data_IF_033740138805
#
_entry.id   IF_033740138805
#
_cell.length_a   1.000
_cell.length_b   1.000
_cell.length_c   1.000
_cell.angle_alpha   90.00
_cell.angle_beta   90.00
_cell.angle_gamma   90.00
#
_symmetry.space_group_name_H-M   'P 1'
#
loop_
_entity.id
_entity.type
_entity.pdbx_description
1 polymer ?
#
# COMPACT_ATOMS: atom_id res chain seq x y z
N UNK A 1 -2.00 -14.40 27.41
CA UNK A 1 -0.39 -15.52 26.68
C UNK A 1 -0.62 -14.01 26.30
N UNK A 2 0.99 -13.33 25.93
CA UNK A 2 1.53 -12.15 24.77
C UNK A 2 1.06 -13.09 23.53
N UNK A 3 0.83 -12.07 22.57
CA UNK A 3 0.54 -12.90 21.22
C UNK A 3 2.07 -12.48 20.97
N UNK A 4 2.55 -13.60 20.43
CA UNK A 4 3.74 -14.01 19.76
C UNK A 4 4.12 -13.19 18.22
N UNK A 5 3.08 -12.63 17.78
CA UNK A 5 3.27 -12.05 16.54
C UNK A 5 2.31 -10.61 16.53
N UNK A 6 2.65 -9.77 15.85
CA UNK A 6 2.13 -8.32 15.63
C UNK A 6 1.06 -8.53 14.71
N UNK A 7 -0.10 -8.53 15.13
CA UNK A 7 -1.61 -9.02 14.04
C UNK A 7 -1.91 -7.35 13.88
N UNK A 8 -1.29 -7.43 12.24
CA UNK A 8 -1.95 -5.87 11.56
C UNK A 8 -3.44 -5.78 11.49
N UNK A 9 -4.30 -6.50 11.54
CA UNK A 9 -6.10 -6.84 11.68
C UNK A 9 -6.72 -6.93 13.01
N UNK A 10 -8.12 -6.67 12.71
CA UNK A 10 -8.59 -6.88 13.72
C UNK A 10 -9.92 -7.08 13.21
N UNK A 11 -10.68 -8.25 14.35
CA UNK A 11 -12.05 -8.75 13.87
C UNK A 11 -13.03 -7.21 13.76
N UNK A 12 -14.59 -7.30 13.08
CA UNK A 12 -16.02 -6.39 13.32
C UNK A 12 -15.12 -4.79 12.67
N UNK A 13 -14.33 -5.21 11.63
CA UNK A 13 -14.34 -4.08 10.48
C UNK A 13 -14.72 -4.39 9.04
N UNK A 14 -14.86 -3.03 7.93
CA UNK A 14 -14.49 -3.13 7.12
C UNK A 14 -13.61 -2.68 5.89
N UNK A 15 -13.38 -3.10 4.94
CA UNK A 15 -12.47 -2.83 3.61
C UNK A 15 -13.21 -1.55 3.26
N UNK A 16 -12.09 -0.34 3.55
CA UNK A 16 -12.00 0.61 2.29
C UNK A 16 -10.69 0.22 0.97
N UNK A 17 -11.56 0.60 0.27
CA UNK A 17 -10.75 0.37 -1.28
C UNK A 17 -10.36 2.02 -1.96
N UNK A 18 -8.71 2.06 -1.80
CA UNK A 18 -8.31 3.07 -2.22
C UNK A 18 -6.93 2.96 -3.21
N UNK A 19 -6.27 4.22 -3.50
CA UNK A 19 -5.53 4.24 -4.70
C UNK A 19 -4.37 5.36 -3.95
N UNK A 20 -3.56 5.63 -3.56
CA UNK A 20 -2.36 6.22 -2.85
C UNK A 20 -1.20 7.00 -3.82
N UNK A 21 -1.46 6.28 -5.33
CA UNK A 21 -0.47 6.96 -5.96
C UNK A 21 -0.98 7.76 -6.95
N UNK A 22 -1.59 9.06 -7.02
CA UNK A 22 -2.67 9.52 -8.46
C UNK A 22 -2.41 11.06 -8.10
N UNK A 23 -2.31 11.53 -9.63
CA UNK A 23 -1.89 12.48 -10.52
C UNK A 23 -3.08 13.09 -10.93
N UNK A 24 -3.07 14.67 -10.81
CA UNK A 24 -3.85 15.71 -10.85
C UNK A 24 -3.33 15.93 -12.35
N UNK A 25 -4.29 17.19 -12.81
CA UNK A 25 -4.06 18.39 -13.63
C UNK A 25 -2.41 18.82 -13.51
N UNK A 26 -1.75 18.93 -12.16
CA UNK A 26 -0.88 19.51 -11.61
C UNK A 26 0.61 18.98 -12.45
N UNK A 27 0.58 17.86 -12.34
CA UNK A 27 1.65 16.93 -12.53
C UNK A 27 1.01 15.64 -13.55
N UNK A 28 -0.39 15.24 -13.47
CA UNK A 28 -0.87 14.47 -14.49
C UNK A 28 -1.66 15.06 -15.54
N UNK A 29 -2.58 14.65 -15.93
CA UNK A 29 -3.56 15.29 -16.93
C UNK A 29 -5.10 15.37 -16.79
N UNK A 30 -5.62 15.04 -15.95
CA UNK A 30 -6.94 14.86 -14.98
C UNK A 30 -7.53 15.95 -13.76
N UNK A 31 -8.20 16.74 -14.09
CA UNK A 31 -8.42 17.43 -12.68
C UNK A 31 -9.39 16.21 -11.45
N UNK A 32 -9.32 16.59 -10.32
CA UNK A 32 -10.09 15.94 -9.19
C UNK A 32 -11.60 15.90 -9.79
N UNK A 33 -12.15 16.88 -10.49
CA UNK A 33 -13.45 16.95 -10.69
C UNK A 33 -13.97 16.40 -11.90
N UNK A 34 -13.07 15.34 -12.36
CA UNK A 34 -13.12 14.26 -13.64
C UNK A 34 -12.91 13.04 -12.83
N UNK A 35 -11.57 13.13 -12.15
CA UNK A 35 -10.53 11.55 -11.87
C UNK A 35 -11.55 10.96 -10.66
N UNK A 36 -11.94 12.23 -10.08
CA UNK A 36 -12.51 11.63 -8.50
C UNK A 36 -14.11 10.58 -8.70
N UNK A 37 -14.59 11.15 -9.44
CA UNK A 37 -16.43 10.39 -10.05
C UNK A 37 -15.66 9.54 -11.04
N UNK A 38 -14.78 9.30 -11.26
CA UNK A 38 -14.66 7.68 -12.23
C UNK A 38 -14.19 7.26 -11.22
N UNK A 39 -13.14 7.24 -10.26
CA UNK A 39 -12.38 6.42 -9.51
C UNK A 39 -13.93 5.95 -8.21
N UNK A 40 -14.84 6.53 -7.71
CA UNK A 40 -15.87 6.63 -6.95
C UNK A 40 -16.89 5.53 -7.93
N UNK A 41 -16.96 5.47 -9.16
CA UNK A 41 -18.09 4.98 -10.46
C UNK A 41 -17.19 3.15 -10.25
N UNK A 42 -16.00 3.76 -9.90
CA UNK A 42 -15.20 2.15 -9.83
C UNK A 42 -14.85 1.51 -8.85
N UNK A 43 -15.53 1.63 -7.82
CA UNK A 43 -16.04 1.11 -6.22
C UNK A 43 -14.84 1.64 -5.37
N UNK A 44 -13.86 2.89 -5.77
CA UNK A 44 -13.36 3.50 -4.67
C UNK A 44 -13.82 4.34 -3.96
N UNK A 45 -13.43 3.90 -2.46
CA UNK A 45 -13.73 4.71 -1.46
C UNK A 45 -13.15 6.35 -0.77
N UNK A 46 -11.65 5.77 -1.24
CA UNK A 46 -10.68 6.88 -1.34
C UNK A 46 -9.45 7.22 -2.41
N UNK A 47 -8.88 8.01 -2.43
CA UNK A 47 -7.82 8.75 -3.55
C UNK A 47 -6.69 9.32 -2.55
N UNK A 48 -5.13 9.24 -2.58
CA UNK A 48 -4.33 10.32 -1.99
C UNK A 48 -3.83 10.88 -3.39
N UNK A 49 -3.90 12.23 -3.47
CA UNK A 49 -3.41 13.24 -4.25
C UNK A 49 -1.59 13.35 -3.78
N UNK A 50 -0.92 13.10 -5.20
CA UNK A 50 -0.31 13.07 -4.87
C UNK A 50 1.21 13.56 -6.28
N UNK A 51 0.94 14.66 -6.24
CA UNK A 51 1.14 15.35 -7.37
C UNK A 51 2.57 15.49 -7.37
N UNK A 52 3.87 15.48 -7.82
CA UNK A 52 5.24 15.74 -8.06
C UNK A 52 5.61 17.07 -7.49
N UNK A 53 6.13 17.03 -6.12
CA UNK A 53 7.22 17.48 -5.67
C UNK A 53 6.13 19.06 -5.43
N UNK A 54 4.75 18.83 -4.68
CA UNK A 54 3.42 20.02 -4.75
C UNK A 54 2.63 19.27 -3.58
N UNK A 55 2.23 20.01 -3.00
CA UNK A 55 1.05 20.31 -1.99
C UNK A 55 -0.02 20.96 -2.73
N UNK A 56 -1.69 20.65 -2.80
CA UNK A 56 -2.64 21.35 -3.08
C UNK A 56 -2.33 22.42 -2.21
N UNK A 57 -2.78 24.21 -2.66
CA UNK A 57 -2.92 25.17 -1.64
C UNK A 57 -4.96 25.09 -0.78
N UNK A 58 -4.66 25.55 0.33
CA UNK A 58 -6.16 25.07 0.89
C UNK A 58 -7.47 25.68 0.31
N UNK A 59 -7.23 26.47 -0.96
CA UNK A 59 -8.77 26.66 -1.57
C UNK A 59 -8.49 25.61 -2.82
N UNK A 60 -7.76 25.14 -3.12
CA UNK A 60 -7.22 24.58 -4.28
C UNK A 60 -8.14 22.78 -3.43
N UNK A 61 -7.44 22.61 -2.47
CA UNK A 61 -8.19 21.52 -1.44
C UNK A 61 -9.54 21.64 -1.01
N UNK A 62 -10.14 22.56 -0.68
CA UNK A 62 -11.42 22.58 -0.55
C UNK A 62 -12.41 22.40 -1.64
N UNK A 63 -11.76 23.09 -3.07
CA UNK A 63 -12.49 22.57 -4.02
C UNK A 63 -12.40 21.26 -4.48
N UNK A 64 -11.78 20.40 -4.21
CA UNK A 64 -11.33 19.19 -4.76
C UNK A 64 -12.15 18.17 -4.16
N UNK A 65 -12.23 18.39 -2.28
CA UNK A 65 -13.16 17.63 -1.51
C UNK A 65 -14.48 18.06 -1.67
N UNK A 66 -14.88 19.09 -2.55
CA UNK A 66 -16.63 18.77 -2.61
C UNK A 66 -16.83 18.21 -4.17
N UNK A 67 -15.89 18.05 -4.70
CA UNK A 67 -15.98 17.64 -6.73
C UNK A 67 -15.64 16.18 -6.36
N UNK A 68 -14.67 15.60 -5.37
CA UNK A 68 -14.62 14.29 -5.84
C UNK A 68 -15.51 13.35 -5.77
N UNK A 69 -16.24 13.30 -4.61
CA UNK A 69 -17.13 12.26 -4.58
C UNK A 69 -17.06 10.82 -3.87
N UNK A 70 -15.71 11.07 -3.28
CA UNK A 70 -14.92 10.28 -2.61
C UNK A 70 -14.03 10.98 -1.50
N UNK A 71 -13.31 9.85 -0.67
CA UNK A 71 -12.32 10.95 0.55
C UNK A 71 -11.28 11.26 -0.25
N UNK A 72 -10.64 12.16 -0.12
CA UNK A 72 -9.21 12.82 -0.80
C UNK A 72 -8.26 12.62 0.65
N UNK A 73 -6.99 11.99 0.23
CA UNK A 73 -6.15 12.12 1.34
C UNK A 73 -4.92 13.09 0.82
N UNK A 74 -4.52 13.75 1.80
CA UNK A 74 -3.60 14.89 0.95
C UNK A 74 -2.02 14.66 1.16
N UNK A 75 -1.54 14.49 0.05
CA UNK A 75 0.07 13.99 -0.31
C UNK A 75 0.54 14.66 -1.41
N UNK A 76 2.27 14.30 -1.38
CA UNK A 76 2.86 14.52 -2.26
C UNK A 76 3.49 13.13 -3.31
N UNK A 77 3.93 13.19 -4.24
CA UNK A 77 5.56 12.66 -4.79
C UNK A 77 6.73 13.12 -4.82
N UNK A 78 7.32 13.10 -4.04
CA UNK A 78 8.52 13.92 -3.54
C UNK A 78 10.13 12.90 -4.69
N UNK A 79 10.78 13.75 -5.23
CA UNK A 79 11.64 13.73 -5.33
C UNK A 79 11.95 13.69 -7.30
N UNK A 80 12.99 14.46 -7.59
CA UNK A 80 13.41 14.10 -9.06
C UNK A 80 14.02 12.70 -9.73
N UNK A 81 14.10 12.24 -8.22
CA UNK A 81 14.93 10.80 -9.31
C UNK A 81 14.22 9.95 -7.77
N UNK A 82 14.35 8.69 -7.97
CA UNK A 82 13.78 8.12 -6.96
C UNK A 82 12.51 8.29 -5.87
N UNK A 83 11.29 8.36 -6.18
CA UNK A 83 10.23 8.93 -5.35
C UNK A 83 10.09 8.29 -4.58
N UNK A 84 9.53 9.07 -3.76
CA UNK A 84 8.41 8.90 -2.30
C UNK A 84 7.32 9.54 -2.38
N UNK A 85 6.32 8.75 -1.29
CA UNK A 85 5.06 9.43 -1.45
C UNK A 85 5.12 9.46 0.10
N UNK A 86 4.75 10.73 0.08
CA UNK A 86 4.15 11.59 1.46
C UNK A 86 2.42 11.46 1.58
N UNK A 87 2.11 10.83 2.22
CA UNK A 87 0.58 10.46 2.37
C UNK A 87 0.54 11.30 3.74
N UNK A 88 -1.11 11.80 3.41
CA UNK A 88 -1.50 12.63 5.47
C UNK A 88 -0.91 14.03 5.30
N UNK A 89 -0.20 14.98 4.55
CA UNK A 89 0.41 15.83 4.41
C UNK A 89 0.04 17.05 3.31
N UNK A 90 0.24 18.01 4.35
CA UNK A 90 -0.75 18.98 2.77
C UNK A 90 0.68 19.99 2.35
N UNK A 91 1.84 19.91 3.17
CA UNK A 91 2.64 20.50 2.59
C UNK A 91 4.22 20.09 2.34
N UNK A 92 4.93 20.28 1.14
CA UNK A 92 6.47 19.54 0.89
C UNK A 92 7.13 19.51 1.55
N UNK A 93 7.75 18.32 2.69
CA UNK A 93 8.45 18.30 3.19
C UNK A 93 10.17 18.11 3.35
N UNK A 94 10.15 18.28 2.39
CA UNK A 94 11.71 17.36 1.97
C UNK A 94 12.07 18.34 0.42
N UNK A 95 13.08 18.84 0.40
CA UNK A 95 13.93 19.23 -0.75
C UNK A 95 13.96 17.96 -1.36
N UNK A 96 13.56 18.04 -2.97
CA UNK A 96 13.08 17.21 -4.05
C UNK A 96 14.62 16.29 -4.40
N UNK A 97 15.59 17.56 -4.46
CA UNK A 97 17.29 17.37 -4.83
C UNK A 97 17.74 16.74 -3.99
N UNK A 98 17.72 16.29 -2.64
CA UNK A 98 18.17 15.82 -1.60
C UNK A 98 18.21 14.27 -1.78
N UNK A 99 19.34 14.00 -1.40
CA UNK A 99 18.99 12.31 -1.84
C UNK A 99 18.10 11.65 -1.33
N UNK A 100 17.82 10.56 -1.85
CA UNK A 100 16.67 9.64 -1.46
C UNK A 100 16.71 9.31 0.43
N UNK A 101 18.16 8.76 0.74
CA UNK A 101 17.43 8.40 2.46
C UNK A 101 17.42 9.98 2.74
N UNK A 102 17.88 11.17 2.82
CA UNK A 102 17.84 12.29 3.30
C UNK A 102 16.42 12.45 3.42
N UNK A 103 15.70 12.59 2.13
CA UNK A 103 14.25 12.58 2.25
C UNK A 103 13.42 11.59 2.61
N UNK A 104 13.68 10.95 2.74
CA UNK A 104 12.88 9.39 3.58
C UNK A 104 12.65 10.13 4.72
N UNK A 105 14.41 10.31 5.54
CA UNK A 105 13.79 10.62 6.88
C UNK A 105 13.09 11.87 7.40
N UNK A 106 13.43 12.84 6.62
CA UNK A 106 12.92 14.50 6.82
C UNK A 106 11.26 13.68 6.32
N UNK A 107 10.91 13.03 5.61
CA UNK A 107 9.12 12.78 5.08
C UNK A 107 9.42 11.94 6.42
N UNK A 108 9.19 10.95 7.15
CA UNK A 108 9.15 10.36 7.95
C UNK A 108 9.28 11.06 9.27
N UNK A 109 9.53 12.15 9.32
CA UNK A 109 9.37 13.22 10.20
C UNK A 109 8.34 13.95 10.82
N UNK A 110 8.05 14.29 9.27
CA UNK A 110 6.27 15.20 9.03
C UNK A 110 5.45 14.24 9.73
N UNK A 111 5.17 12.73 10.00
CA UNK A 111 4.29 12.09 10.43
C UNK A 111 3.43 11.56 9.51
N UNK A 112 3.31 11.57 7.82
CA UNK A 112 2.47 11.28 6.63
C UNK A 112 2.77 9.63 6.78
N UNK A 113 2.80 9.20 6.15
CA UNK A 113 2.91 7.38 5.60
C UNK A 113 3.64 7.32 4.26
N UNK A 114 5.05 6.88 4.64
CA UNK A 114 6.37 7.30 3.76
C UNK A 114 6.05 5.95 3.03
N UNK A 115 6.27 5.87 1.01
CA UNK A 115 6.03 4.95 0.97
C UNK A 115 7.04 5.25 -0.46
N UNK A 116 8.16 3.90 -0.44
CA UNK A 116 9.00 4.35 -1.88
C UNK A 116 7.99 3.43 -3.02
N UNK A 117 8.21 4.40 -4.12
CA UNK A 117 7.52 4.16 -5.40
C UNK A 117 8.28 3.39 -6.51
N UNK A 118 7.78 2.69 -7.20
CA UNK A 118 8.13 1.44 -8.03
C UNK A 118 9.76 1.72 -8.01
N UNK A 119 10.49 0.65 -6.91
CA UNK A 119 11.98 0.51 -6.98
C UNK A 119 12.39 -0.29 -8.19
N UNK A 120 11.76 -0.39 -9.29
CA UNK A 120 12.26 -1.20 -10.41
C UNK A 120 11.97 0.36 -11.31
N UNK A 121 11.74 1.11 -11.35
CA UNK A 121 11.85 2.15 -12.52
C UNK A 121 13.64 3.26 -12.36
N UNK A 122 14.33 3.09 -11.84
CA UNK A 122 15.20 2.59 -11.39
C UNK A 122 16.39 2.04 -11.11
N UNK A 123 16.63 1.16 -12.06
CA UNK A 123 17.14 -0.03 -11.76
C UNK A 123 18.34 -0.21 -11.33
N UNK A 124 19.61 0.91 -11.36
CA UNK A 124 21.00 1.37 -11.18
C UNK A 124 21.35 1.41 -9.59
N UNK A 125 19.70 2.32 -9.22
CA UNK A 125 20.06 3.02 -7.52
C UNK A 125 18.98 2.37 -7.08
N UNK A 126 17.64 2.34 -7.57
CA UNK A 126 16.46 2.39 -6.89
C UNK A 126 16.43 1.65 -5.52
N UNK A 127 17.10 -0.07 -5.54
CA UNK A 127 16.64 -0.81 -5.00
C UNK A 127 17.81 -0.59 -3.84
N UNK A 128 18.55 -0.33 -4.00
CA UNK A 128 20.16 0.08 -2.81
C UNK A 128 19.49 1.43 -2.51
N UNK A 129 19.13 2.08 -2.35
CA UNK A 129 18.48 3.61 -2.10
C UNK A 129 17.76 3.17 -1.55
N UNK A 130 16.53 2.09 -1.24
CA UNK A 130 15.37 1.30 -0.47
C UNK A 130 15.96 0.85 -0.04
N UNK A 131 17.13 0.07 0.22
CA UNK A 131 17.89 -0.78 0.73
C UNK A 131 18.80 -0.09 2.75
N UNK A 132 18.99 0.85 1.62
CA UNK A 132 19.76 2.62 2.68
C UNK A 132 18.72 3.19 3.51
N UNK A 133 17.70 3.08 3.17
CA UNK A 133 16.38 3.98 3.60
C UNK A 133 15.50 3.48 4.38
N UNK A 134 15.38 1.90 4.39
CA UNK A 134 14.33 1.26 4.68
C UNK A 134 13.76 1.51 6.01
N UNK A 135 14.67 2.20 7.57
CA UNK A 135 14.34 2.44 8.40
C UNK A 135 13.47 3.47 8.21
N UNK A 136 13.62 3.95 7.47
CA UNK A 136 12.81 5.52 7.39
C UNK A 136 11.20 5.73 6.54
N UNK A 137 11.65 4.21 5.96
CA UNK A 137 9.86 4.30 5.48
C UNK A 137 9.15 3.51 5.98
N UNK A 138 7.57 3.33 5.56
CA UNK A 138 6.61 2.63 6.04
C UNK A 138 6.41 1.25 5.08
N UNK A 139 5.93 1.53 3.75
CA UNK A 139 5.79 0.79 2.85
C UNK A 139 7.13 1.01 1.86
N UNK A 140 6.62 0.15 0.49
CA UNK A 140 7.15 0.01 -0.71
C UNK A 140 6.22 -0.49 -1.69
N UNK A 141 5.94 -0.13 -2.76
CA UNK A 141 5.19 -0.24 -3.92
C UNK A 141 5.85 -1.92 -4.25
N UNK A 142 5.05 -2.71 -3.92
CA UNK A 142 5.48 -3.82 -4.82
C UNK A 142 4.41 -4.24 -5.60
N UNK A 143 3.45 -3.26 -6.18
CA UNK A 143 2.76 -3.31 -7.34
C UNK A 143 2.61 -1.68 -7.53
N UNK A 144 3.29 -1.47 -9.22
CA UNK A 144 2.63 -0.56 -9.62
C UNK A 144 1.82 -0.32 -10.87
N UNK A 145 1.05 0.41 -11.54
CA UNK A 145 -0.03 0.30 -12.39
C UNK A 145 0.40 0.26 -14.08
N UNK A 146 0.67 2.03 -13.62
CA UNK A 146 1.77 2.10 -15.00
C UNK A 146 3.02 1.64 -15.75
N UNK A 147 3.76 1.22 -14.26
CA UNK A 147 4.86 0.60 -14.27
C UNK A 147 4.71 -1.10 -14.90
N UNK A 148 3.64 -2.02 -14.58
CA UNK A 148 3.02 -2.96 -15.06
C UNK A 148 2.73 -2.81 -16.48
N UNK A 149 1.81 -1.85 -17.09
CA UNK A 149 1.80 -1.71 -18.38
C UNK A 149 3.00 -1.52 -19.33
N UNK A 150 4.12 -0.84 -18.82
CA UNK A 150 5.18 -0.50 -19.90
C UNK A 150 6.85 -1.44 -19.22
N UNK A 151 6.13 -2.93 -18.46
CA UNK A 151 6.69 -4.05 -19.05
C UNK A 151 7.81 -3.97 -17.52
N UNK A 152 7.27 -3.24 -16.87
CA UNK A 152 8.21 -3.38 -15.45
C UNK A 152 8.01 -4.15 -14.37
N UNK A 153 8.76 -5.01 -13.94
CA UNK A 153 8.75 -6.21 -13.31
C UNK A 153 7.97 -6.48 -11.83
N UNK A 154 6.84 -6.42 -11.92
CA UNK A 154 5.97 -6.98 -10.07
C UNK A 154 6.80 -7.57 -9.36
N UNK A 155 7.42 -9.25 -9.97
CA UNK A 155 7.62 -10.20 -9.37
C UNK A 155 9.64 -9.69 -8.52
N UNK A 156 9.93 -8.65 -9.11
CA UNK A 156 11.47 -7.81 -8.61
C UNK A 156 11.30 -7.42 -7.60
N UNK A 157 9.99 -6.56 -7.50
CA UNK A 157 9.49 -5.19 -6.28
C UNK A 157 8.83 -6.44 -5.28
N UNK A 158 8.34 -7.29 -5.37
CA UNK A 158 8.04 -8.69 -4.38
C UNK A 158 9.03 -8.99 -3.89
N UNK A 159 10.17 -9.63 -4.56
CA UNK A 159 11.28 -10.58 -4.29
C UNK A 159 12.39 -8.88 -3.21
N UNK A 160 12.60 -7.56 -3.40
CA UNK A 160 12.79 -6.90 -2.63
C UNK A 160 12.04 -6.79 -1.46
N UNK A 161 10.44 -6.99 -1.34
CA UNK A 161 10.00 -7.09 -0.24
C UNK A 161 10.52 -7.96 0.64
N UNK A 162 10.53 -9.34 0.50
CA UNK A 162 10.78 -10.34 0.75
C UNK A 162 12.42 -10.12 1.37
N UNK A 163 13.30 -9.54 0.25
CA UNK A 163 14.47 -9.24 1.13
C UNK A 163 14.77 -8.81 2.50
N UNK A 164 14.26 -7.56 2.41
CA UNK A 164 13.83 -6.48 3.00
C UNK A 164 13.30 -6.91 4.45
N UNK A 165 12.34 -7.57 4.38
CA UNK A 165 11.69 -8.39 5.42
C UNK A 165 12.06 -9.29 5.98
N UNK A 166 13.26 -10.32 5.37
CA UNK A 166 14.08 -10.60 5.42
C UNK A 166 15.40 -10.78 6.15
N UNK A 167 15.46 -9.31 6.12
CA UNK A 167 16.91 -8.56 6.64
C UNK A 167 16.22 -7.77 8.09
N UNK A 168 15.23 -8.22 8.75
CA UNK A 168 14.89 -7.99 10.08
C UNK A 168 13.58 -6.00 9.41
N UNK A 169 13.46 -5.56 8.58
CA UNK A 169 13.03 -4.49 8.36
C UNK A 169 11.46 -4.54 8.18
N UNK A 170 10.42 -3.62 9.00
CA UNK A 170 9.36 -3.36 9.10
C UNK A 170 8.35 -2.84 8.02
N UNK A 171 8.20 -3.33 7.06
CA UNK A 171 7.66 -2.52 5.96
C UNK A 171 6.52 -3.12 4.98
N UNK A 172 5.38 -2.20 4.91
CA UNK A 172 4.46 -2.73 4.45
C UNK A 172 4.46 -2.73 2.72
N UNK A 173 3.67 -3.38 2.21
CA UNK A 173 3.63 -3.60 0.96
C UNK A 173 2.42 -2.83 0.35
N UNK A 174 2.58 -1.91 -0.97
CA UNK A 174 1.41 -1.26 -1.41
C UNK A 174 1.13 -1.64 -3.17
N UNK A 175 -0.20 -1.41 -3.18
CA UNK A 175 -0.21 -1.33 -4.74
C UNK A 175 -0.77 0.09 -5.20
N UNK A 176 -0.53 0.61 -6.12
CA UNK A 176 -1.26 1.56 -6.98
C UNK A 176 -1.38 1.87 -8.55
N UNK A 177 -2.05 2.52 -8.45
CA UNK A 177 -2.48 2.55 -10.26
C UNK A 177 -0.91 3.65 -10.73
N UNK A 178 -0.50 4.49 -10.09
CA UNK A 178 0.36 5.19 -10.70
C UNK A 178 -0.18 6.21 -11.48
N UNK A 179 -1.47 7.06 -10.92
CA UNK A 179 -2.42 6.85 -12.22
C UNK A 179 -1.86 8.76 -13.25
N UNK A 180 -2.13 8.42 -14.24
CA UNK A 180 -1.05 9.55 -15.43
C UNK A 180 -2.56 9.02 -16.34
N UNK A 181 -4.00 9.89 -16.31
CA UNK A 181 -5.05 9.60 -17.25
C UNK A 181 -4.59 9.22 -18.53
N UNK A 182 -3.81 9.94 -19.06
CA UNK A 182 -3.24 9.36 -20.58
C UNK A 182 -2.33 8.35 -20.54
N UNK A 183 -2.09 8.00 -19.99
CA UNK A 183 -1.26 6.74 -19.87
C UNK A 183 -1.70 5.44 -19.34
N UNK A 184 -2.47 5.59 -18.60
CA UNK A 184 -2.96 4.38 -17.74
C UNK A 184 -4.31 4.59 -17.71
N UNK A 185 -5.60 3.56 -17.49
CA UNK A 185 -6.85 3.84 -16.86
C UNK A 185 -6.54 3.49 -15.50
N UNK A 186 -7.34 3.56 -14.56
CA UNK A 186 -7.84 3.43 -13.28
C UNK A 186 -7.87 1.74 -12.82
N UNK A 187 -7.85 1.16 -11.58
CA UNK A 187 -8.10 -0.27 -11.06
C UNK A 187 -7.33 -1.63 -11.46
N UNK A 188 -5.75 -0.77 -11.99
CA UNK A 188 -4.90 -2.14 -11.75
C UNK A 188 -4.50 -2.63 -10.22
N UNK A 189 -4.14 -1.45 -9.64
CA UNK A 189 -3.41 -1.87 -8.43
C UNK A 189 -4.81 -0.48 -7.11
N UNK A 190 -4.30 -1.59 -6.02
CA UNK A 190 -5.28 -0.57 -5.02
C UNK A 190 -4.95 -1.43 -3.70
N UNK A 191 -4.84 -0.40 -3.05
CA UNK A 191 -5.28 -0.80 -0.86
C UNK A 191 -6.45 -1.10 -0.61
N UNK A 192 -6.79 -2.27 0.30
CA UNK A 192 -7.97 -2.13 1.08
C UNK A 192 -7.78 -2.36 2.50
N UNK A 193 -8.03 -1.01 3.01
CA UNK A 193 -7.17 0.02 4.54
C UNK A 193 -8.74 -1.03 5.48
N UNK A 194 -8.23 -1.41 6.68
CA UNK A 194 -9.58 -1.66 7.45
C UNK A 194 -9.89 -0.35 8.37
N UNK A 195 -11.05 -0.46 8.39
CA UNK A 195 -11.81 0.99 9.32
C UNK A 195 -12.76 -0.16 10.50
N UNK A 196 -13.14 0.72 11.62
CA UNK A 196 -13.90 -0.16 12.60
C UNK A 196 -15.82 0.04 11.64
N UNK A 197 -16.34 -1.13 11.76
CA UNK A 197 -17.22 -1.19 11.45
C UNK A 197 -18.71 -0.47 11.79
N UNK A 198 -18.32 0.22 13.32
CA UNK A 198 -19.41 1.23 13.91
C UNK A 198 -19.17 2.83 13.75
N UNK A 199 -17.60 3.04 12.91
CA UNK A 199 -17.53 4.52 12.47
C UNK A 199 -18.20 4.81 11.37
N UNK A 200 -19.50 5.68 11.98
CA UNK A 200 -20.45 6.64 10.69
C UNK A 200 -19.62 7.21 10.05
N UNK A 201 -18.59 8.19 10.80
CA UNK A 201 -17.91 8.90 9.86
C UNK A 201 -16.35 8.65 9.60
N UNK A 202 -15.66 8.31 8.00
CA UNK A 202 -14.28 7.58 8.06
C UNK A 202 -13.72 9.01 7.70
N UNK A 203 -12.35 9.69 8.07
CA UNK A 203 -11.45 10.58 7.61
C UNK A 203 -10.79 9.96 7.22
N UNK A 204 -9.50 10.80 6.70
CA UNK A 204 -8.50 10.74 5.57
C UNK A 204 -7.29 10.27 6.85
N UNK A 205 -7.38 11.24 8.23
CA UNK A 205 -6.98 10.67 9.05
C UNK A 205 -6.47 9.74 9.78
N UNK A 206 -7.69 9.12 9.91
CA UNK A 206 -8.58 7.78 10.43
C UNK A 206 -7.65 6.48 9.36
N UNK A 207 -7.86 6.76 7.92
CA UNK A 207 -7.28 5.92 6.51
C UNK A 207 -5.29 6.05 6.76
N UNK A 208 -4.47 6.99 7.04
CA UNK A 208 -3.51 7.19 7.37
C UNK A 208 -3.07 6.44 8.65
N UNK A 209 -4.00 6.36 9.39
CA UNK A 209 -3.64 6.13 10.81
C UNK A 209 -3.69 4.36 10.57
N UNK A 210 -4.21 4.02 9.93
CA UNK A 210 -4.46 2.56 9.95
C UNK A 210 -3.56 2.24 8.75
N UNK A 211 -2.85 2.51 8.18
CA UNK A 211 -1.72 2.48 6.70
C UNK A 211 -1.02 2.10 7.64
N UNK A 212 -0.56 3.71 8.74
CA UNK A 212 0.63 2.99 9.47
C UNK A 212 0.77 1.86 10.48
N UNK A 213 -0.32 1.53 10.71
CA UNK A 213 -0.56 0.26 11.74
C UNK A 213 -0.39 -1.15 10.94
N UNK A 214 -0.53 -0.99 9.58
CA UNK A 214 -0.40 -1.94 8.72
C UNK A 214 -1.87 -2.65 8.43
N UNK A 215 -2.78 -1.60 8.76
CA UNK A 215 -4.20 -2.31 9.01
C UNK A 215 -4.64 -2.34 7.49
N UNK A 216 -4.28 -3.04 6.29
CA UNK A 216 -4.52 -2.98 4.89
C UNK A 216 -3.90 -3.82 4.14
N UNK A 217 -4.48 -4.02 3.37
CA UNK A 217 -3.67 -5.14 2.28
C UNK A 217 -4.01 -4.76 0.48
N UNK A 218 -2.74 -5.23 -0.02
CA UNK A 218 -2.56 -4.92 -1.53
C UNK A 218 -3.19 -5.24 -2.16
N UNK A 219 -3.58 -5.23 -3.37
CA UNK A 219 -4.28 -5.92 -4.53
C UNK A 219 -4.20 -5.76 -5.83
N UNK A 220 -4.41 -6.76 -6.67
CA UNK A 220 -4.77 -6.46 -8.24
C UNK A 220 -5.90 -6.97 -8.79
N UNK A 221 -6.90 -6.95 -8.39
CA UNK A 221 -8.38 -7.90 -8.43
C UNK A 221 -8.82 -8.98 -7.93
N UNK A 222 -7.96 -9.36 -6.41
CA UNK A 222 -8.67 -10.18 -5.79
C UNK A 222 -9.21 -9.44 -4.54
N UNK A 223 -9.80 -9.88 -3.15
CA UNK A 223 -9.75 -9.78 -2.28
C UNK A 223 -9.76 -10.80 -1.29
N UNK A 224 -9.23 -10.00 0.14
CA UNK A 224 -10.06 -10.74 1.39
C UNK A 224 -11.08 -10.57 2.21
N UNK A 225 -11.69 -10.91 2.85
CA UNK A 225 -13.22 -11.05 3.12
C UNK A 225 -12.68 -10.83 4.20
N UNK A 226 -11.98 -11.71 5.00
CA UNK A 226 -11.22 -11.97 6.63
C UNK A 226 -9.89 -12.33 6.63
N UNK A 227 -8.88 -11.62 7.19
CA UNK A 227 -7.59 -12.02 8.09
C UNK A 227 -7.74 -12.08 9.67
N UNK A 228 -7.66 -13.00 10.08
CA UNK A 228 -7.79 -13.14 11.11
C UNK A 228 -6.54 -14.08 12.50
N UNK A 229 -6.08 -13.84 12.79
CA UNK A 229 -4.87 -14.28 13.81
C UNK A 229 -5.41 -14.58 15.32
N UNK A 230 -5.93 -15.88 15.92
CA UNK A 230 -6.33 -15.78 17.28
C UNK A 230 -5.86 -17.21 17.60
N UNK A 231 -5.55 -17.45 18.98
CA UNK A 231 -5.09 -18.42 19.87
C UNK A 231 -3.95 -18.99 18.92
N UNK A 232 -3.62 -18.54 17.95
CA UNK A 232 -2.05 -19.20 17.06
C UNK A 232 -2.74 -19.79 16.00
N UNK A 233 -3.88 -19.76 15.67
CA UNK A 233 -4.45 -20.20 14.35
C UNK A 233 -4.79 -18.91 13.63
N UNK A 234 -3.69 -18.51 12.07
CA UNK A 234 -4.05 -17.51 11.08
C UNK A 234 -5.33 -18.77 10.42
N UNK A 235 -6.63 -17.77 10.49
CA UNK A 235 -7.71 -17.79 9.46
C UNK A 235 -7.92 -17.16 8.36
N UNK A 236 -8.01 -17.25 7.39
CA UNK A 236 -8.53 -16.25 6.03
C UNK A 236 -9.55 -17.03 5.13
N UNK A 237 -10.06 -15.92 4.64
CA UNK A 237 -11.26 -16.22 3.96
C UNK A 237 -10.67 -15.13 2.52
N UNK A 238 -10.60 -15.74 1.36
CA UNK A 238 -10.44 -15.26 0.23
C UNK A 238 -12.12 -15.12 -0.20
N UNK A 239 -11.97 -13.58 -1.58
CA UNK A 239 -13.47 -13.73 -1.84
C UNK A 239 -13.71 -14.63 -3.47
N UNK A 240 -14.55 -14.40 -4.07
CA UNK A 240 -15.06 -15.74 -5.16
C UNK A 240 -14.16 -15.82 -6.35
N UNK A 241 -13.40 -14.96 -6.50
CA UNK A 241 -12.40 -14.91 -7.38
C UNK A 241 -10.86 -16.09 -6.86
N UNK A 242 -11.03 -15.99 -5.65
CA UNK A 242 -9.41 -16.32 -5.53
C UNK A 242 -9.84 -18.24 -5.35
N UNK A 243 -8.32 -18.53 -6.05
CA UNK A 243 -8.45 -19.69 -6.24
C UNK A 243 -6.90 -20.62 -5.54
N UNK A 244 -6.53 -20.14 -4.56
CA UNK A 244 -4.82 -20.19 -3.93
C UNK A 244 -4.91 -19.44 -2.77
N UNK A 245 -4.39 -19.87 -1.72
CA UNK A 245 -3.99 -19.18 -1.00
C UNK A 245 -2.76 -19.60 -0.20
N UNK A 246 -2.09 -18.74 -0.15
CA UNK A 246 -0.32 -19.29 0.24
C UNK A 246 0.04 -18.29 1.67
N UNK A 247 0.85 -19.46 2.17
CA UNK A 247 1.66 -18.39 3.45
C UNK A 247 3.28 -18.30 2.95
N UNK A 248 3.27 -17.16 3.10
CA UNK A 248 4.44 -16.85 2.84
C UNK A 248 5.86 -16.08 3.61
N UNK A 249 7.11 -16.67 3.74
CA UNK A 249 7.67 -16.66 5.13
C UNK A 249 8.95 -15.85 4.51
N UNK A 250 9.97 -15.77 5.30
CA UNK A 250 11.47 -15.64 5.18
C UNK A 250 12.14 -15.87 3.69
N UNK A 251 12.57 -14.60 2.79
CA UNK A 251 12.75 -15.19 1.90
C UNK A 251 11.83 -15.47 0.37
N UNK A 252 10.62 -15.64 0.86
CA UNK A 252 9.76 -15.35 -0.15
C UNK A 252 9.64 -16.97 -0.08
N UNK A 253 9.46 -17.85 0.63
CA UNK A 253 9.41 -19.39 0.80
C UNK A 253 7.85 -19.87 1.73
N UNK A 254 7.22 -20.45 0.63
CA UNK A 254 6.05 -21.05 0.88
C UNK A 254 6.31 -21.88 2.14
N UNK A 255 5.45 -21.45 2.86
CA UNK A 255 5.30 -22.34 4.35
C UNK A 255 4.16 -23.48 4.68
N UNK A 256 3.01 -22.68 3.82
CA UNK A 256 1.85 -23.61 3.71
C UNK A 256 1.16 -23.10 2.58
N UNK A 257 0.47 -23.65 1.83
CA UNK A 257 -0.54 -23.23 0.52
C UNK A 257 -1.42 -24.52 0.70
N UNK A 258 -3.23 -23.53 0.71
CA UNK A 258 -4.41 -24.21 0.33
C UNK A 258 -5.25 -23.68 -1.03
N UNK A 259 -5.80 -24.49 -1.49
CA UNK A 259 -6.31 -24.31 -3.13
C UNK A 259 -7.64 -24.25 -2.50
N UNK A 260 -8.30 -22.99 -2.78
CA UNK A 260 -9.62 -22.37 -2.96
C UNK A 260 -9.18 -20.98 -2.16
N UNK A 261 -10.54 -20.42 -1.31
CA UNK A 261 -10.70 -20.00 -0.85
C UNK A 261 -10.53 -19.57 0.49
N UNK A 262 -10.06 -20.41 1.36
CA UNK A 262 -10.40 -20.85 2.56
C UNK A 262 -9.22 -21.45 2.82
N UNK A 263 -8.30 -21.28 4.00
CA UNK A 263 -7.33 -21.52 4.89
C UNK A 263 -6.83 -21.13 6.04
N UNK A 264 -6.87 -22.64 7.16
CA UNK A 264 -6.63 -22.05 8.09
C UNK A 264 -5.33 -22.93 8.61
N UNK A 265 -3.89 -22.07 9.24
CA UNK A 265 -2.72 -22.64 9.52
C UNK A 265 -2.40 -22.08 10.72
N UNK A 266 -2.32 -23.30 11.89
CA UNK A 266 -1.00 -23.34 12.92
C UNK A 266 -0.44 -22.31 13.15
N UNK A 267 0.03 -21.87 13.27
CA UNK A 267 1.14 -20.88 13.03
C UNK A 267 2.39 -21.62 13.89
N UNK A 268 3.43 -21.75 13.56
CA UNK A 268 4.93 -22.40 14.48
C UNK A 268 5.29 -21.45 15.07
N UNK A 269 6.28 -21.49 15.88
CA UNK A 269 6.35 -20.58 16.67
C UNK A 269 7.94 -20.15 16.17
N UNK A 270 8.24 -18.77 16.37
CA UNK A 270 9.79 -18.61 16.22
C UNK A 270 9.36 -18.37 14.21
N UNK A 271 8.50 -17.75 13.84
CA UNK A 271 9.11 -17.08 12.18
C UNK A 271 9.51 -15.72 12.90
N UNK A 272 10.38 -15.17 11.84
CA UNK A 272 10.52 -13.72 12.05
C UNK A 272 9.69 -12.85 11.90
N UNK A 273 8.65 -13.30 10.26
CA UNK A 273 7.36 -12.84 9.91
C UNK A 273 6.51 -13.76 8.70
N UNK A 274 5.29 -13.86 8.59
CA UNK A 274 4.96 -14.52 7.68
C UNK A 274 3.56 -13.57 7.01
N UNK A 275 3.30 -13.86 5.82
CA UNK A 275 2.40 -13.01 4.81
C UNK A 275 1.34 -14.02 4.41
N UNK A 276 0.27 -13.60 4.08
CA UNK A 276 -0.59 -14.19 2.76
C UNK A 276 -0.52 -13.69 1.47
N UNK A 277 -0.80 -14.38 0.46
CA UNK A 277 -0.70 -14.17 -0.79
C UNK A 277 -2.26 -15.23 -1.08
N UNK A 278 -3.00 -14.38 -1.69
CA UNK A 278 -4.49 -15.06 -2.28
C UNK A 278 -3.59 -14.82 -4.13
N UNK A 279 -4.30 -16.13 -4.67
CA UNK A 279 -3.74 -16.22 -5.90
C UNK A 279 -5.21 -16.38 -7.21
N UNK A 280 -5.23 -16.19 -8.46
CA UNK A 280 -5.99 -16.59 -9.42
C UNK A 280 -5.71 -15.59 -10.53
N UNK A 281 -4.56 -17.20 -11.23
CA UNK A 281 -3.58 -16.60 -12.62
C UNK A 281 -2.75 -15.61 -12.26
N UNK A 282 -2.57 -14.16 -13.25
CA UNK A 282 -1.57 -13.19 -12.64
C UNK A 282 -2.63 -12.24 -11.79
N UNK A 283 -3.69 -12.54 -11.34
CA UNK A 283 -4.19 -11.49 -10.21
C UNK A 283 -3.74 -11.72 -8.97
N UNK A 284 -2.98 -11.08 -8.16
CA UNK A 284 -3.41 -11.31 -6.49
C UNK A 284 -3.77 -10.13 -5.77
N UNK A 285 -4.16 -10.94 -4.03
CA UNK A 285 -3.48 -9.55 -3.35
C UNK A 285 -2.45 -10.40 -2.38
N UNK A 286 -2.04 -9.37 -1.54
CA UNK A 286 -1.10 -9.49 -0.68
C UNK A 286 -1.53 -8.84 0.79
N UNK A 287 -1.58 -9.80 1.92
CA UNK A 287 -1.67 -9.46 3.38
C UNK A 287 -0.35 -8.20 3.62
N UNK A 288 -0.63 -7.80 4.65
CA UNK A 288 1.13 -7.42 5.41
C UNK A 288 1.22 -8.42 6.22
N UNK A 289 2.68 -8.31 6.64
CA UNK A 289 3.67 -9.50 7.40
C UNK A 289 2.99 -9.04 8.98
N UNK A 290 2.76 -10.04 9.14
CA UNK A 290 2.50 -10.62 10.94
C UNK A 290 4.04 -10.74 11.05
N UNK A 291 4.49 -9.69 12.09
CA UNK A 291 5.90 -9.68 12.54
C UNK A 291 5.50 -10.82 13.94
N UNK A 292 7.12 -11.44 14.12
CA UNK A 292 7.42 -11.46 15.68
C UNK A 292 7.43 -10.68 16.60
N UNK A 293 6.65 -10.77 17.78
CA UNK A 293 6.75 -9.54 19.05
C UNK A 293 8.25 -9.20 19.72
N UNK A 294 8.90 -10.01 19.55
CA UNK A 294 9.75 -10.59 20.37
C UNK A 294 11.56 -10.29 20.28
#
# INVERSE_FOLDING_TARGET
MSEEYLNPYSPSTRWLRGNLHHHTCCSGFMDISESGPMFARLGYDFIAVSDHNMAPDEEQWRRWQDQAGLILIPGEENGDSGHILEIGTHVVSAPPDDSFAARARALRGGGGFIVACHPQQYPVDGADNIRAAAADLHAIEIFNGLREAIGCDEPANIALWDELLTAGNRLWGAANDDFHFALISPGHGWNCVQVPEEDETITWETIVRQLQAGAFYASTHLRFEQILLEDGVLSVTGGPRVRELLVIGSGGEVLHEAAGQALEWPVPSGLPYFRVEARAGVKRAWSQPFYNAG
#
